data_IF_195397396232
#
_entry.id   IF_195397396232
#
_cell.length_a   1.000
_cell.length_b   1.000
_cell.length_c   1.000
_cell.angle_alpha   90.00
_cell.angle_beta   90.00
_cell.angle_gamma   90.00
#
_symmetry.space_group_name_H-M   'P 1'
#
loop_
_entity.id
_entity.type
_entity.pdbx_description
1 polymer ?
#
# COMPACT_ATOMS: atom_id res chain seq x y z
N UNK A 1 1.73 -17.78 -20.55
CA UNK A 1 2.76 -16.91 -19.41
C UNK A 1 2.05 -16.63 -18.27
N UNK A 2 2.07 -16.72 -17.32
CA UNK A 2 1.88 -16.15 -16.29
C UNK A 2 2.61 -15.93 -14.98
N UNK A 3 2.70 -14.29 -15.12
CA UNK A 3 3.67 -13.86 -13.59
C UNK A 3 2.72 -13.16 -13.02
N UNK A 4 3.39 -13.94 -11.64
CA UNK A 4 3.21 -13.31 -10.39
C UNK A 4 4.00 -12.71 -9.75
N UNK A 5 4.23 -11.29 -10.30
CA UNK A 5 5.14 -10.42 -9.42
C UNK A 5 5.10 -9.84 -7.88
N UNK A 6 5.47 -9.83 -6.85
CA UNK A 6 5.00 -8.89 -5.55
C UNK A 6 6.49 -7.97 -5.59
N UNK A 7 5.97 -7.08 -5.67
CA UNK A 7 6.94 -5.48 -5.69
C UNK A 7 7.64 -4.98 -4.10
N UNK A 8 8.87 -5.58 -3.60
CA UNK A 8 9.27 -4.86 -2.19
C UNK A 8 10.64 -4.14 -2.88
N UNK A 9 10.00 -2.83 -1.81
CA UNK A 9 11.61 -1.82 -2.15
C UNK A 9 11.49 -1.42 -0.55
N UNK A 10 12.83 -1.90 -0.13
CA UNK A 10 13.59 -1.20 1.49
C UNK A 10 12.36 -1.56 2.67
N UNK A 11 11.68 -0.47 2.80
CA UNK A 11 10.11 -0.68 3.44
C UNK A 11 9.36 -0.63 3.09
N UNK A 12 8.93 -0.96 1.96
CA UNK A 12 7.60 -1.14 1.45
C UNK A 12 7.53 -2.43 0.79
N UNK A 13 6.30 -2.56 0.63
CA UNK A 13 5.74 -3.95 -0.25
C UNK A 13 4.29 -4.04 -0.86
N UNK A 14 4.24 -4.45 -2.01
CA UNK A 14 3.37 -4.71 -2.56
C UNK A 14 2.52 -5.60 -3.19
N UNK A 15 1.72 -6.68 -3.04
CA UNK A 15 1.06 -7.86 -3.71
C UNK A 15 0.10 -8.17 -2.99
N UNK A 16 -0.23 -9.87 -3.21
CA UNK A 16 -1.56 -10.43 -2.68
C UNK A 16 -1.62 -10.50 -1.33
N UNK A 17 0.26 -10.85 -0.56
CA UNK A 17 0.16 -10.88 0.55
C UNK A 17 1.54 -10.20 0.78
N UNK A 18 1.16 -8.81 1.31
CA UNK A 18 2.46 -7.72 1.41
C UNK A 18 2.92 -7.74 3.03
N UNK A 19 4.01 -7.86 3.01
CA UNK A 19 4.66 -7.71 4.34
C UNK A 19 5.65 -6.51 4.57
N UNK A 20 5.50 -5.17 5.21
CA UNK A 20 6.69 -4.46 5.10
C UNK A 20 6.58 -3.46 6.66
N UNK A 21 7.47 -2.73 6.72
CA UNK A 21 8.33 -2.00 8.16
C UNK A 21 7.25 -1.01 7.85
N UNK A 22 7.21 -0.34 6.73
CA UNK A 22 6.22 0.93 6.79
C UNK A 22 5.11 0.99 6.33
N UNK A 23 5.31 0.88 4.77
CA UNK A 23 4.30 0.97 4.17
C UNK A 23 3.67 -0.70 3.45
N UNK A 24 2.55 -1.06 3.50
CA UNK A 24 2.15 -2.77 2.47
C UNK A 24 0.52 -2.26 2.22
N UNK A 25 0.58 -2.78 0.86
CA UNK A 25 -0.67 -2.53 -0.12
C UNK A 25 -0.40 -4.07 -0.79
N UNK A 26 -1.90 -4.62 -0.42
CA UNK A 26 -2.38 -5.81 -0.90
C UNK A 26 -3.42 -6.49 -0.01
N UNK A 27 -4.12 -7.46 -0.85
CA UNK A 27 -5.15 -7.76 -0.52
C UNK A 27 -5.31 -8.50 0.83
N UNK A 28 -3.89 -8.93 1.53
CA UNK A 28 -3.41 -8.89 3.10
C UNK A 28 -2.38 -8.27 3.31
N UNK A 29 -2.65 -7.32 4.40
CA UNK A 29 -1.36 -6.58 3.94
C UNK A 29 -0.74 -6.15 5.40
N UNK A 30 0.23 -6.10 5.66
CA UNK A 30 0.59 -6.15 7.67
C UNK A 30 2.23 -5.09 7.75
N UNK A 31 1.66 -4.01 7.96
CA UNK A 31 2.92 -2.57 7.96
C UNK A 31 2.10 -1.67 9.09
N UNK A 32 3.30 -0.42 9.45
CA UNK A 32 3.09 0.32 10.05
C UNK A 32 1.41 1.17 9.33
N UNK A 33 1.45 1.63 8.12
CA UNK A 33 0.70 1.34 7.11
C UNK A 33 0.14 0.26 6.37
N UNK A 34 -1.13 -0.32 6.59
CA UNK A 34 -1.58 -1.82 5.92
C UNK A 34 -1.92 -0.57 5.20
N UNK A 35 -2.62 -1.20 3.86
CA UNK A 35 -3.71 -1.10 2.33
C UNK A 35 -4.17 -1.91 2.51
N UNK A 36 -5.30 -2.52 2.12
CA UNK A 36 -5.91 -3.98 2.13
C UNK A 36 -7.60 -4.01 1.96
N UNK A 37 -7.60 -5.63 1.49
CA UNK A 37 -9.09 -6.11 2.46
C UNK A 37 -8.77 -6.65 3.82
N UNK A 38 -8.01 -7.15 4.48
CA UNK A 38 -7.40 -7.74 5.44
C UNK A 38 -5.86 -7.24 6.10
N UNK A 39 -6.04 -6.47 7.23
CA UNK A 39 -4.97 -5.36 6.92
C UNK A 39 -4.83 -5.28 8.71
N UNK A 40 -3.16 -5.66 8.73
CA UNK A 40 -3.10 -5.90 10.38
C UNK A 40 -2.01 -4.50 9.83
N UNK A 41 -1.73 -3.22 10.77
CA UNK A 41 -0.68 -2.25 11.41
C UNK A 41 -1.68 -1.52 12.32
N UNK A 42 -0.35 -0.37 12.60
CA UNK A 42 -0.97 0.94 13.75
C UNK A 42 -1.90 1.70 12.84
N UNK A 43 -1.89 2.15 11.41
CA UNK A 43 -2.61 2.42 10.56
C UNK A 43 -2.93 2.07 9.37
N UNK A 44 -4.12 1.56 9.75
CA UNK A 44 -5.37 0.89 8.61
C UNK A 44 -6.02 1.41 7.10
N UNK A 45 -5.64 0.72 6.25
CA UNK A 45 -6.94 1.88 5.12
C UNK A 45 -7.07 0.73 4.25
N UNK A 46 -8.99 1.00 3.74
CA UNK A 46 -9.62 0.46 3.23
C UNK A 46 -8.93 0.63 1.45
N UNK A 47 -9.27 -0.49 0.45
CA UNK A 47 -8.15 -0.26 -0.93
C UNK A 47 -9.31 0.66 -1.45
N UNK A 48 -10.22 1.12 -0.94
CA UNK A 48 -11.51 2.22 -1.53
C UNK A 48 -11.08 3.61 -1.35
N UNK A 49 -10.45 3.87 -0.30
CA UNK A 49 -9.94 4.99 0.18
C UNK A 49 -9.53 5.85 -1.13
N UNK A 50 -10.05 7.00 -1.20
CA UNK A 50 -9.72 8.15 -2.13
C UNK A 50 -8.18 8.57 -2.10
N UNK A 51 -7.68 8.61 -3.21
CA UNK A 51 -6.38 9.23 -3.18
C UNK A 51 -5.88 10.14 -2.92
N UNK A 52 -6.53 11.48 -2.50
CA UNK A 52 -6.04 12.36 -1.45
C UNK A 52 -6.29 12.08 -0.15
N UNK A 53 -7.38 11.37 0.46
CA UNK A 53 -6.98 10.97 1.69
C UNK A 53 -5.95 9.83 2.14
N UNK A 54 -5.27 8.97 0.75
CA UNK A 54 -4.22 8.42 1.27
C UNK A 54 -2.86 9.09 1.32
N UNK A 55 -2.95 10.16 0.16
CA UNK A 55 -1.82 11.19 -0.03
C UNK A 55 -1.49 11.85 1.13
N UNK A 56 -2.79 12.49 1.48
CA UNK A 56 -2.62 12.51 3.16
C UNK A 56 -2.26 11.93 4.55
N UNK A 57 -3.01 11.30 4.09
CA UNK A 57 -2.29 9.58 5.35
C UNK A 57 -1.08 9.27 5.43
N UNK A 58 -0.47 9.02 3.35
CA UNK A 58 0.89 8.76 3.55
C UNK A 58 1.66 10.10 3.93
N UNK A 59 1.51 11.64 3.54
CA UNK A 59 2.22 12.62 4.16
C UNK A 59 2.40 12.99 5.41
N UNK A 60 1.45 12.81 6.17
CA UNK A 60 1.10 12.90 7.87
C UNK A 60 2.12 11.89 8.36
N UNK A 61 2.06 10.56 8.10
CA UNK A 61 3.08 9.40 8.71
C UNK A 61 4.44 9.91 8.25
N UNK A 62 4.76 9.99 7.14
CA UNK A 62 5.76 10.00 6.06
C UNK A 62 5.81 11.44 5.50
N UNK A 63 6.76 12.53 5.68
CA UNK A 63 6.75 13.94 5.42
C UNK A 63 7.29 13.61 3.76
N UNK A 64 8.85 13.12 4.01
CA UNK A 64 9.79 12.58 2.93
C UNK A 64 9.54 11.40 2.20
N UNK A 65 7.90 11.27 2.13
CA UNK A 65 7.59 10.30 1.07
C UNK A 65 7.78 10.30 -0.42
N UNK A 66 8.50 9.82 -1.27
CA UNK A 66 8.42 9.75 -2.63
C UNK A 66 7.59 10.22 -3.37
N UNK A 67 7.12 10.86 -4.05
CA UNK A 67 6.06 10.67 -4.91
C UNK A 67 5.95 9.35 -6.01
N UNK A 68 6.98 8.88 -6.33
CA UNK A 68 6.70 7.61 -7.10
C UNK A 68 6.92 6.85 -5.94
N UNK A 69 6.55 6.91 -5.18
CA UNK A 69 5.51 5.40 -3.83
C UNK A 69 4.39 5.79 -3.74
N UNK A 70 3.92 7.17 -3.97
CA UNK A 70 2.58 7.66 -3.82
C UNK A 70 2.05 7.30 -4.83
N UNK A 71 2.50 7.21 -5.88
CA UNK A 71 2.20 6.52 -7.13
C UNK A 71 1.52 5.72 -7.48
N UNK A 72 2.98 4.49 -6.98
CA UNK A 72 2.97 3.19 -6.82
C UNK A 72 1.92 2.55 -5.95
N UNK A 73 1.61 2.76 -4.72
CA UNK A 73 0.79 2.61 -3.57
C UNK A 73 -0.70 3.11 -4.19
N UNK A 74 -0.89 4.14 -4.87
CA UNK A 74 -2.07 4.05 -6.08
C UNK A 74 -2.55 3.58 -6.71
N UNK A 75 -1.47 3.30 -7.69
CA UNK A 75 -1.33 2.05 -8.66
C UNK A 75 -1.86 0.78 -8.25
N UNK A 76 -1.00 0.25 -6.88
CA UNK A 76 -1.44 -1.16 -6.83
C UNK A 76 -2.65 -1.22 -5.96
N UNK A 77 -3.17 0.05 -5.12
CA UNK A 77 -4.68 0.25 -4.28
C UNK A 77 -5.83 0.01 -5.76
N UNK A 78 -5.63 1.06 -6.37
CA UNK A 78 -6.77 0.74 -7.89
C UNK A 78 -6.92 -0.41 -8.44
N UNK A 79 -5.81 -1.38 -8.46
CA UNK A 79 -5.43 -2.28 -9.37
C UNK A 79 -6.36 -3.22 -8.23
N UNK A 80 -5.88 -3.18 -7.56
CA UNK A 80 -6.73 -4.65 -6.49
C UNK A 80 -8.03 -4.37 -6.53
N UNK A 81 -8.84 -2.85 -6.27
CA UNK A 81 -10.36 -2.65 -5.97
C UNK A 81 -10.98 -3.08 -7.50
N UNK A 82 -10.48 -3.16 -8.55
CA UNK A 82 -10.88 -3.54 -10.13
C UNK A 82 -11.00 -4.89 -10.06
N UNK A 83 -10.61 -5.84 -8.86
CA UNK A 83 -11.06 -7.67 -8.98
C UNK A 83 -12.19 -8.07 -8.45
#
# INVERSE_FOLDING_TARGET
MFSCGALAIGKYAFGAMAIASDIAVGDNAHAHIAIGNTVQGIKTLPLNTPFEQLKDTLKQSYPDLPEWIINTVHFFSSNITKK
#
